data_IF_680553626506
#
_entry.id   IF_680553626506
#
_cell.length_a   1.000
_cell.length_b   1.000
_cell.length_c   1.000
_cell.angle_alpha   90.00
_cell.angle_beta   90.00
_cell.angle_gamma   90.00
#
_symmetry.space_group_name_H-M   'P 1'
#
loop_
_entity.id
_entity.type
_entity.pdbx_description
1 polymer ?
#
# COMPACT_ATOMS: atom_id res chain seq x y z
N UNK A 1 7.81 3.93 0.15
CA UNK A 1 8.15 2.37 0.56
C UNK A 1 6.76 1.73 -0.17
N UNK A 2 6.38 0.48 0.59
CA UNK A 2 5.84 -0.31 0.12
C UNK A 2 4.28 -0.31 -0.35
N UNK A 3 3.99 0.75 0.83
CA UNK A 3 2.23 0.80 0.49
C UNK A 3 1.86 1.45 -0.75
N UNK A 4 2.70 2.26 -1.58
CA UNK A 4 2.16 2.70 -3.29
C UNK A 4 2.19 1.63 -3.79
N UNK A 5 2.81 0.26 -3.39
CA UNK A 5 2.66 -0.58 -4.84
C UNK A 5 1.28 -1.39 -4.36
N UNK A 6 0.63 -1.48 -2.78
CA UNK A 6 -0.48 -2.57 -2.01
C UNK A 6 -1.87 -1.51 -1.76
N UNK A 7 -1.35 -0.39 -1.90
CA UNK A 7 -2.74 0.17 -1.21
C UNK A 7 -3.78 0.45 -2.38
N UNK A 8 -4.73 -0.34 -2.61
CA UNK A 8 -6.15 -0.20 -3.17
C UNK A 8 -7.23 1.12 -2.40
N UNK A 9 -7.13 2.47 -2.67
CA UNK A 9 -8.07 3.15 -1.61
C UNK A 9 -9.65 2.93 -1.82
N UNK A 10 -9.69 3.39 -0.24
CA UNK A 10 -11.21 2.77 0.21
C UNK A 10 -11.33 1.04 -0.21
N UNK A 11 -10.66 0.43 -0.49
CA UNK A 11 -11.07 -0.95 -0.57
C UNK A 11 -9.82 -1.56 0.78
N UNK A 12 -8.92 -1.55 0.78
CA UNK A 12 -8.16 -2.41 1.34
C UNK A 12 -7.22 -1.44 2.63
N UNK A 13 -7.56 0.05 2.12
CA UNK A 13 -7.30 1.25 2.90
C UNK A 13 -6.61 2.13 2.59
N UNK A 14 -6.13 3.17 2.89
CA UNK A 14 -5.81 4.94 2.22
C UNK A 14 -4.30 5.10 2.65
N UNK A 15 -4.19 5.82 1.35
CA UNK A 15 -2.86 6.14 1.04
C UNK A 15 -2.90 7.80 2.04
N UNK A 16 -1.13 8.07 2.55
CA UNK A 16 -1.13 9.78 2.94
C UNK A 16 -0.22 10.30 2.40
N UNK A 17 -0.84 11.53 1.41
CA UNK A 17 0.12 12.17 1.21
C UNK A 17 0.36 12.07 -0.55
N UNK A 18 0.64 12.76 -1.34
CA UNK A 18 1.02 13.01 -2.86
C UNK A 18 1.52 11.32 -3.56
N UNK A 19 1.59 11.44 -4.40
CA UNK A 19 2.24 10.20 -4.75
C UNK A 19 3.73 10.53 -5.10
N UNK A 20 4.55 9.88 -4.51
CA UNK A 20 5.67 10.47 -4.78
C UNK A 20 6.69 9.16 -5.98
N UNK A 21 6.67 10.40 -7.02
CA UNK A 21 8.21 9.56 -8.44
C UNK A 21 9.33 9.46 -7.48
N UNK A 22 9.84 8.65 -8.81
CA UNK A 22 11.57 8.23 -8.39
C UNK A 22 12.14 10.06 -8.95
N UNK A 23 11.76 11.20 -9.24
CA UNK A 23 12.12 12.25 -9.20
C UNK A 23 12.30 12.82 -7.93
N UNK A 24 11.02 12.09 -6.92
CA UNK A 24 10.95 13.16 -5.57
C UNK A 24 11.67 12.32 -4.57
N UNK A 25 12.63 11.11 -4.61
CA UNK A 25 13.34 10.57 -3.58
C UNK A 25 14.21 10.90 -2.71
N UNK A 26 15.11 12.19 -3.32
CA UNK A 26 16.14 12.86 -2.80
C UNK A 26 15.65 13.95 -2.36
N UNK A 27 14.37 14.66 -2.13
CA UNK A 27 14.29 15.04 -1.43
C UNK A 27 13.68 14.54 0.64
N UNK A 28 14.64 15.58 1.38
CA UNK A 28 14.45 14.98 2.78
C UNK A 28 13.13 15.11 3.22
N UNK A 29 12.48 14.18 3.96
CA UNK A 29 10.90 14.37 4.34
C UNK A 29 11.01 15.93 5.60
N UNK A 30 11.28 16.95 5.02
CA UNK A 30 10.80 18.10 5.48
C UNK A 30 9.22 18.01 5.63
N UNK A 31 8.39 18.32 6.75
CA UNK A 31 6.84 18.28 7.13
C UNK A 31 6.03 18.84 5.54
N UNK A 32 5.68 17.92 4.88
CA UNK A 32 4.96 18.57 4.29
C UNK A 32 3.51 18.98 4.43
N UNK A 33 3.12 20.27 4.17
CA UNK A 33 2.06 20.61 4.58
C UNK A 33 0.76 19.98 4.11
N UNK A 34 0.90 19.37 2.89
CA UNK A 34 0.10 18.69 1.79
C UNK A 34 -0.21 17.34 2.70
N UNK A 35 0.91 16.28 2.88
CA UNK A 35 0.71 15.25 3.73
C UNK A 35 -0.70 15.42 4.67
N UNK A 36 -0.13 16.64 5.35
CA UNK A 36 -0.77 16.74 6.63
C UNK A 36 -2.23 16.91 6.63
N UNK A 37 -2.57 18.02 5.31
CA UNK A 37 -4.04 18.26 5.04
C UNK A 37 -4.56 16.85 4.67
N UNK A 38 -4.16 15.83 3.88
CA UNK A 38 -4.56 14.91 2.98
C UNK A 38 -4.94 13.65 4.19
N UNK A 39 -3.93 14.06 5.72
CA UNK A 39 -4.21 13.12 6.65
C UNK A 39 -5.55 13.89 7.73
N UNK A 40 -5.62 14.44 7.56
CA UNK A 40 -6.63 15.05 8.31
C UNK A 40 -8.17 15.64 7.37
N UNK A 41 -7.98 15.70 6.40
CA UNK A 41 -8.75 15.18 5.55
C UNK A 41 -9.55 13.87 5.50
N UNK A 42 -8.29 13.01 4.94
CA UNK A 42 -9.21 11.92 4.94
C UNK A 42 -9.95 11.01 6.30
N UNK A 43 -9.20 11.47 7.55
CA UNK A 43 -9.39 11.22 9.07
C UNK A 43 -10.91 12.11 9.04
N UNK A 44 -10.78 13.14 9.03
CA UNK A 44 -12.46 13.83 9.08
C UNK A 44 -13.45 13.38 8.12
N UNK A 45 -13.29 12.92 6.97
CA UNK A 45 -13.96 13.11 5.84
C UNK A 45 -14.41 11.16 4.97
N UNK A 46 -13.74 10.47 5.11
CA UNK A 46 -13.25 9.15 5.39
C UNK A 46 -13.32 8.57 6.17
N UNK A 47 -12.34 8.26 7.27
CA UNK A 47 -12.24 7.32 8.10
C UNK A 47 -13.01 7.34 9.15
N UNK A 48 -12.73 8.46 10.32
CA UNK A 48 -13.65 8.59 11.21
C UNK A 48 -15.54 8.67 10.70
N UNK A 49 -15.88 9.04 9.39
CA UNK A 49 -17.22 8.53 9.67
C UNK A 49 -17.84 7.69 9.37
N UNK A 50 -16.71 6.54 8.60
CA UNK A 50 -16.33 4.74 8.03
C UNK A 50 -16.80 4.06 9.33
N UNK A 51 -15.97 4.46 10.13
CA UNK A 51 -15.61 3.83 11.53
C UNK A 51 -17.04 4.01 12.13
N UNK A 52 -17.34 5.55 12.66
CA UNK A 52 -18.68 5.73 13.30
C UNK A 52 -19.89 5.53 12.82
N UNK A 53 -19.98 5.63 11.76
CA UNK A 53 -21.67 5.84 11.14
C UNK A 53 -21.18 4.48 10.49
N UNK A 54 -20.52 3.85 9.84
CA UNK A 54 -20.87 2.90 8.76
C UNK A 54 -19.84 1.70 9.26
N UNK A 55 -19.52 0.88 10.14
CA UNK A 55 -18.78 0.00 10.89
C UNK A 55 -18.78 -1.23 9.91
N UNK A 56 -19.55 -1.84 9.55
CA UNK A 56 -20.05 -2.63 8.31
C UNK A 56 -19.07 -2.29 6.99
N UNK A 57 -19.20 -1.47 6.60
CA UNK A 57 -17.95 -1.21 5.41
C UNK A 57 -16.17 -0.85 6.11
N UNK A 58 -16.48 -0.40 7.16
CA UNK A 58 -14.59 -0.30 7.45
C UNK A 58 -14.36 -2.04 8.38
N UNK A 59 -15.43 -2.96 8.47
CA UNK A 59 -14.97 -4.31 8.57
C UNK A 59 -14.77 -4.80 7.37
N UNK A 60 -15.36 -4.20 6.33
CA UNK A 60 -15.30 -4.97 5.13
C UNK A 60 -13.72 -3.80 4.52
N UNK A 61 -13.35 -2.87 4.48
CA UNK A 61 -11.84 -2.41 4.42
C UNK A 61 -10.96 -3.24 5.10
N UNK A 62 -11.08 -3.83 6.63
CA UNK A 62 -10.26 -4.49 7.22
C UNK A 62 -10.04 -5.97 6.52
N UNK A 63 -11.20 -6.65 5.96
CA UNK A 63 -11.20 -7.39 5.61
C UNK A 63 -10.63 -7.90 4.22
N UNK A 64 -10.43 -6.60 3.45
CA UNK A 64 -9.96 -6.49 2.12
C UNK A 64 -8.43 -6.36 2.17
N UNK A 65 -8.15 -5.52 3.27
CA UNK A 65 -7.03 -5.33 3.52
C UNK A 65 -5.77 -6.86 3.75
N UNK A 66 -6.41 -7.69 4.93
CA UNK A 66 -5.40 -9.27 5.03
C UNK A 66 -6.12 -9.99 3.49
N UNK A 67 -7.26 -9.92 2.89
CA UNK A 67 -7.24 -10.76 1.61
C UNK A 67 -6.21 -10.20 0.18
N UNK A 68 -6.52 -9.35 0.46
CA UNK A 68 -5.48 -8.25 -0.80
C UNK A 68 -3.86 -8.36 -0.38
N UNK A 69 -3.51 -7.62 0.65
CA UNK A 69 -1.82 -8.05 0.95
C UNK A 69 -1.61 -9.09 1.58
N UNK A 70 -2.05 -10.17 1.89
CA UNK A 70 -1.38 -11.18 2.26
C UNK A 70 -1.19 -12.22 0.82
N UNK A 71 -2.51 -12.32 0.20
CA UNK A 71 -2.10 -13.25 -1.12
C UNK A 71 -0.78 -12.49 -1.82
N UNK A 72 -0.76 -11.32 -2.12
CA UNK A 72 0.50 -10.89 -3.17
C UNK A 72 1.88 -10.53 -2.36
N UNK A 73 1.79 -10.11 -1.09
CA UNK A 73 2.86 -9.54 -0.37
C UNK A 73 3.21 -11.03 0.66
N UNK A 74 3.15 -11.93 0.20
CA UNK A 74 4.33 -13.01 0.93
C UNK A 74 5.83 -13.86 0.34
N UNK A 75 6.30 -14.37 1.46
CA UNK A 75 7.71 -14.29 1.29
C UNK A 75 7.88 -15.77 0.61
N UNK A 76 6.39 -16.53 0.48
CA UNK A 76 6.62 -17.88 -0.08
C UNK A 76 6.85 -17.52 -1.92
N UNK A 77 5.81 -16.39 -2.37
CA UNK A 77 6.07 -16.05 -4.11
C UNK A 77 7.04 -15.03 -4.02
N UNK A 78 7.70 -14.34 -3.38
CA UNK A 78 8.82 -13.40 -3.37
C UNK A 78 10.28 -14.73 -3.44
N UNK A 79 10.20 -15.65 -2.55
CA UNK A 79 11.45 -16.78 -2.68
C UNK A 79 11.23 -17.56 -4.02
N UNK A 80 10.06 -17.79 -4.66
CA UNK A 80 9.65 -18.57 -5.98
C UNK A 80 10.29 -17.57 -6.95
N UNK A 81 9.76 -16.58 -7.00
CA UNK A 81 10.43 -15.55 -8.12
C UNK A 81 12.17 -15.44 -7.87
N UNK A 82 12.04 -15.22 -7.08
CA UNK A 82 14.08 -15.19 -7.11
C UNK A 82 14.13 -16.23 -8.10
N UNK A 83 14.04 -17.59 -7.16
CA UNK A 83 14.60 -18.97 -7.75
C UNK A 83 14.31 -18.71 -9.58
N UNK A 84 13.27 -18.64 -9.80
CA UNK A 84 12.64 -18.57 -11.13
C UNK A 84 13.10 -17.29 -12.37
N UNK A 85 13.11 -16.40 -11.57
CA UNK A 85 13.59 -15.22 -12.59
C UNK A 85 15.53 -14.84 -12.57
N UNK A 86 15.85 -15.27 -11.34
CA UNK A 86 17.47 -14.83 -11.49
C UNK A 86 18.00 -15.84 -11.25
N UNK A 87 17.89 -17.41 -10.67
CA UNK A 87 18.58 -18.19 -10.12
C UNK A 87 18.88 -19.51 -11.14
N UNK A 88 17.28 -19.71 -11.65
CA UNK A 88 17.48 -21.11 -12.83
C UNK A 88 17.42 -20.06 -14.11
N UNK A 89 16.79 -19.04 -14.05
CA UNK A 89 16.98 -18.65 -15.77
C UNK A 89 18.29 -18.45 -15.85
N UNK A 90 19.77 -18.19 -15.12
CA UNK A 90 20.48 -17.96 -15.81
C UNK A 90 21.24 -19.56 -16.15
N UNK A 91 20.81 -20.12 -15.28
CA UNK A 91 21.47 -21.62 -16.11
C UNK A 91 20.99 -22.82 -16.97
N UNK A 92 19.73 -22.04 -17.48
CA UNK A 92 19.33 -22.64 -18.84
C UNK A 92 19.79 -21.56 -20.00
N UNK A 93 20.70 -21.10 -19.78
CA UNK A 93 21.02 -20.32 -20.91
C UNK A 93 22.09 -20.26 -21.32
N UNK A 94 22.55 -21.64 -21.22
CA UNK A 94 24.40 -21.96 -21.85
C UNK A 94 23.71 -23.58 -23.02
#
# INVERSE_FOLDING_TARGET
>A
GWWIEGCMENINGWSIGKKTSWEDIDIEPEWDPDEIHDLYNKLRYIILPTYYHSFGKYVNVMKMSVATVSTYFNTNRMVMEYITKLYLKNTLSV
#
